data_IF_772171543792
#
_entry.id   IF_772171543792
#
_cell.length_a   1.000
_cell.length_b   1.000
_cell.length_c   1.000
_cell.angle_alpha   90.00
_cell.angle_beta   90.00
_cell.angle_gamma   90.00
#
_symmetry.space_group_name_H-M   'P 1'
#
loop_
_entity.id
_entity.type
_entity.pdbx_description
1 polymer ?
#
# COMPACT_ATOMS: atom_id res chain seq x y z
N UNK A 1 -8.24 -13.03 23.74
CA UNK A 1 -7.31 -13.89 23.12
C UNK A 1 -7.63 -15.18 23.45
N UNK A 2 -7.03 -16.04 22.20
CA UNK A 2 -7.49 -17.55 22.08
C UNK A 2 -6.38 -18.24 22.61
N UNK A 3 -6.20 -18.54 23.99
CA UNK A 3 -4.95 -19.46 24.59
C UNK A 3 -4.41 -20.55 24.05
N UNK A 4 -5.15 -21.11 22.81
CA UNK A 4 -5.57 -22.85 22.35
C UNK A 4 -4.37 -22.17 21.33
N UNK A 5 -3.69 -21.45 21.08
CA UNK A 5 -2.96 -21.14 19.67
C UNK A 5 -2.02 -20.10 20.06
N UNK A 6 -1.15 -20.28 21.07
CA UNK A 6 0.07 -19.50 21.81
C UNK A 6 0.75 -18.63 20.86
N UNK A 7 -0.33 -17.41 20.87
CA UNK A 7 -0.10 -16.26 20.05
C UNK A 7 0.29 -15.80 19.05
N UNK A 8 0.59 -17.22 17.88
CA UNK A 8 1.73 -17.55 16.99
C UNK A 8 1.14 -17.37 15.53
N UNK A 9 -0.27 -17.90 15.27
CA UNK A 9 -1.63 -18.17 14.47
C UNK A 9 -1.75 -17.00 13.32
N UNK A 10 -0.90 -15.62 13.47
CA UNK A 10 -1.13 -14.29 12.37
C UNK A 10 -1.95 -13.62 12.69
N UNK A 11 -3.11 -14.17 13.68
CA UNK A 11 -4.72 -13.29 13.90
C UNK A 11 -4.53 -11.74 14.22
N UNK A 12 -3.04 -11.28 14.57
CA UNK A 12 -3.29 -10.35 14.74
C UNK A 12 -2.75 -9.16 13.96
N UNK A 13 -2.96 -8.21 13.48
CA UNK A 13 -2.19 -7.04 12.76
C UNK A 13 -1.03 -6.17 13.46
N UNK A 14 -1.70 -5.78 14.70
CA UNK A 14 -0.95 -5.32 15.91
C UNK A 14 -0.86 -5.69 17.04
N UNK A 15 -0.09 -6.64 17.23
CA UNK A 15 0.16 -7.78 18.49
C UNK A 15 0.67 -6.83 20.27
N UNK A 16 -0.32 -6.60 21.29
CA UNK A 16 0.43 -6.02 22.16
C UNK A 16 0.53 -7.08 23.16
N UNK A 17 1.59 -7.33 23.96
CA UNK A 17 1.92 -8.34 25.33
C UNK A 17 2.53 -7.87 25.84
N UNK A 18 2.51 -7.65 27.57
CA UNK A 18 3.53 -7.62 28.18
C UNK A 18 3.56 -5.98 28.25
N UNK A 19 2.57 -4.95 27.73
CA UNK A 19 3.24 -3.56 27.75
C UNK A 19 4.09 -2.90 26.75
N UNK A 20 4.32 -4.44 25.57
CA UNK A 20 4.91 -3.97 24.40
C UNK A 20 4.18 -4.23 22.97
N UNK A 21 4.41 -3.70 21.86
CA UNK A 21 3.74 -3.84 20.90
C UNK A 21 4.54 -4.76 19.55
N UNK A 22 4.21 -5.58 18.71
CA UNK A 22 5.09 -5.98 17.70
C UNK A 22 3.86 -5.53 16.10
N UNK A 23 4.57 -5.05 15.45
CA UNK A 23 3.39 -4.68 14.01
C UNK A 23 3.99 -5.81 12.99
N UNK A 24 2.94 -6.22 12.82
CA UNK A 24 3.05 -7.34 11.45
C UNK A 24 2.45 -6.54 10.51
N UNK A 25 4.06 -6.80 9.18
CA UNK A 25 3.39 -6.49 8.06
C UNK A 25 2.81 -6.58 6.91
N UNK A 26 1.36 -7.10 7.53
CA UNK A 26 0.24 -7.20 7.12
C UNK A 26 -0.72 -5.30 7.10
N UNK A 27 -0.14 -4.91 8.15
CA UNK A 27 -0.58 -3.65 8.70
C UNK A 27 -0.38 -3.15 7.68
N UNK A 28 0.78 -2.59 7.22
CA UNK A 28 1.44 -1.66 6.19
C UNK A 28 1.37 -1.84 4.91
N UNK A 29 1.29 -3.74 4.69
CA UNK A 29 0.49 -3.52 3.25
C UNK A 29 -1.10 -3.04 3.43
N UNK A 30 -1.87 -2.80 4.75
CA UNK A 30 -3.03 -2.08 4.68
C UNK A 30 -3.36 -0.85 4.91
N UNK A 31 -1.88 -0.60 5.47
CA UNK A 31 -1.36 1.06 5.23
C UNK A 31 -0.89 1.57 3.82
N UNK A 32 -0.79 1.04 2.73
CA UNK A 32 -0.66 1.18 1.48
C UNK A 32 -1.70 1.51 1.14
N UNK A 33 -2.99 1.09 1.19
CA UNK A 33 -4.52 0.85 0.78
C UNK A 33 -4.57 2.51 1.77
N UNK A 34 -5.00 2.18 3.37
CA UNK A 34 -5.90 2.88 3.73
C UNK A 34 -5.76 4.23 4.27
N UNK A 35 -4.24 5.02 4.46
CA UNK A 35 -3.77 6.08 4.46
C UNK A 35 -4.03 6.96 3.00
N UNK A 36 -3.74 6.51 1.73
CA UNK A 36 -3.87 7.50 0.37
C UNK A 36 -4.95 7.14 -0.39
N UNK A 37 -6.27 5.94 -0.41
CA UNK A 37 -6.93 5.82 -0.90
C UNK A 37 -8.14 5.96 0.10
N UNK A 38 -8.70 6.94 0.35
CA UNK A 38 -9.94 7.88 0.84
C UNK A 38 -11.18 7.30 0.74
N UNK A 39 -12.42 7.71 1.88
CA UNK A 39 -13.74 7.32 1.05
C UNK A 39 -14.14 7.82 0.06
N UNK A 40 -14.92 6.98 -0.51
CA UNK A 40 -15.48 7.57 -1.65
C UNK A 40 -14.65 7.51 -2.96
N UNK A 41 -13.63 6.63 -2.80
CA UNK A 41 -12.60 6.77 -3.85
C UNK A 41 -13.59 5.63 -5.06
N UNK A 42 -13.04 5.89 -6.61
CA UNK A 42 -13.09 5.36 -7.22
C UNK A 42 -11.89 4.27 -8.03
N UNK A 43 -12.26 3.28 -8.15
CA UNK A 43 -11.22 2.10 -8.79
C UNK A 43 -11.35 2.35 -10.21
N UNK A 44 -10.19 2.62 -10.81
CA UNK A 44 -9.44 3.26 -12.55
C UNK A 44 -8.85 1.91 -12.57
N UNK A 45 -9.20 1.74 -14.35
CA UNK A 45 -8.24 0.68 -15.18
C UNK A 45 -6.88 0.94 -15.06
N UNK A 46 -6.24 0.04 -15.08
CA UNK A 46 -4.75 0.50 -15.19
C UNK A 46 -4.36 -0.70 -16.17
N UNK A 47 -3.59 -0.82 -16.86
CA UNK A 47 -2.82 -1.36 -17.70
C UNK A 47 -1.55 -1.22 -17.78
N UNK A 48 -0.99 -2.66 -18.50
CA UNK A 48 0.53 -2.50 -18.69
C UNK A 48 1.05 -3.18 -17.54
N UNK A 49 2.77 -3.59 -18.06
CA UNK A 49 3.94 -4.37 -16.76
C UNK A 49 3.17 -5.90 -16.44
N UNK A 50 4.46 -6.47 -15.69
CA UNK A 50 4.46 -7.98 -15.39
C UNK A 50 3.88 -7.55 -13.58
N UNK A 51 4.12 -6.03 -13.13
CA UNK A 51 3.54 -6.13 -11.68
C UNK A 51 2.29 -5.95 -11.34
N UNK A 52 1.70 -6.33 -10.33
CA UNK A 52 0.69 -6.43 -9.98
C UNK A 52 -0.16 -4.97 -9.72
N UNK A 53 -0.74 -4.43 -10.39
CA UNK A 53 -1.02 -2.96 -10.17
C UNK A 53 -2.79 -2.74 -9.77
N UNK A 54 -2.69 -2.03 -8.32
CA UNK A 54 -4.30 -0.95 -8.73
C UNK A 54 -4.40 0.54 -8.70
N UNK A 55 -5.75 1.01 -9.12
CA UNK A 55 -5.35 2.69 -9.08
C UNK A 55 -6.83 2.94 -8.21
N UNK A 56 -7.10 4.06 -7.92
CA UNK A 56 -7.80 4.99 -7.74
C UNK A 56 -7.89 6.22 -8.08
N UNK A 57 -8.89 6.74 -8.04
CA UNK A 57 -9.08 8.55 -7.86
C UNK A 57 -10.28 8.49 -7.01
N UNK A 58 -9.19 9.20 -5.57
CA UNK A 58 -10.02 10.21 -4.62
C UNK A 58 -10.95 11.64 -4.93
N UNK A 59 -11.80 11.67 -4.43
CA UNK A 59 -13.22 12.35 -4.51
C UNK A 59 -12.16 14.00 -4.58
N UNK A 60 -11.19 14.18 -4.20
CA UNK A 60 -10.82 15.18 -4.34
C UNK A 60 -9.60 15.45 -5.54
N UNK A 61 -9.38 14.22 -6.29
CA UNK A 61 -8.52 14.37 -7.61
C UNK A 61 -7.66 13.69 -7.43
N UNK A 62 -6.91 13.28 -6.51
CA UNK A 62 -5.63 12.42 -6.42
C UNK A 62 -5.65 11.37 -6.45
N UNK A 63 -4.47 10.76 -6.99
CA UNK A 63 -4.42 9.54 -7.65
C UNK A 63 -3.83 8.92 -7.13
N UNK A 64 -4.14 7.54 -6.73
CA UNK A 64 -2.75 6.59 -5.81
C UNK A 64 -3.03 5.31 -6.63
N UNK A 65 -1.72 4.88 -6.93
CA UNK A 65 -1.58 3.86 -7.58
C UNK A 65 -1.04 2.50 -6.68
N UNK A 66 -1.02 1.17 -6.15
CA UNK A 66 -0.64 0.56 -5.16
C UNK A 66 0.14 -0.56 -5.76
N UNK A 67 1.47 -0.80 -6.31
CA UNK A 67 2.12 -1.68 -7.17
C UNK A 67 2.56 -2.86 -6.09
N UNK A 68 2.58 -4.44 -6.26
CA UNK A 68 3.52 -4.91 -5.95
C UNK A 68 4.37 -5.31 -6.95
N UNK A 69 5.35 -5.50 -6.75
CA UNK A 69 7.00 -6.36 -7.78
C UNK A 69 6.62 -7.65 -6.77
N UNK A 70 6.53 -8.74 -7.77
CA UNK A 70 6.13 -9.80 -7.21
C UNK A 70 7.68 -10.74 -7.49
N UNK A 71 8.53 -10.10 -7.82
CA UNK A 71 9.84 -10.42 -8.16
C UNK A 71 10.61 -10.09 -6.96
N UNK A 72 11.88 -10.99 -7.08
CA UNK A 72 13.12 -10.71 -6.33
C UNK A 72 13.87 -9.97 -6.23
N UNK A 73 14.07 -8.88 -7.23
CA UNK A 73 14.45 -8.02 -7.80
C UNK A 73 14.59 -6.79 -8.11
N UNK A 74 14.61 -5.56 -7.62
CA UNK A 74 14.44 -4.09 -7.63
C UNK A 74 14.29 -4.22 -9.27
N UNK A 75 13.35 -3.04 -9.65
CA UNK A 75 13.41 -3.02 -11.14
C UNK A 75 12.68 -1.40 -11.15
N UNK A 76 12.82 -0.54 -12.59
CA UNK A 76 12.77 0.78 -12.74
C UNK A 76 10.78 0.31 -12.78
N UNK A 77 10.63 1.87 -12.21
CA UNK A 77 8.46 1.59 -12.73
C UNK A 77 8.27 2.82 -13.33
N UNK A 78 7.90 2.89 -14.88
CA UNK A 78 7.13 3.94 -15.10
C UNK A 78 6.07 4.07 -15.31
N UNK A 79 5.21 5.35 -15.02
CA UNK A 79 4.04 5.14 -14.70
C UNK A 79 3.69 6.66 -15.75
N UNK A 80 2.17 6.30 -16.10
CA UNK A 80 1.37 6.91 -17.09
C UNK A 80 0.12 6.90 -16.67
N UNK A 81 -0.40 8.65 -16.37
CA UNK A 81 -1.97 8.63 -15.89
C UNK A 81 -1.98 9.17 -17.44
N UNK A 82 -3.15 7.79 -18.01
CA UNK A 82 -3.75 8.02 -19.62
C UNK A 82 -4.65 9.11 -19.14
N UNK A 83 -5.79 9.04 -18.30
CA UNK A 83 -6.83 10.10 -18.10
C UNK A 83 -7.19 10.16 -16.67
N UNK A 84 -7.91 10.98 -16.22
CA UNK A 84 -7.99 11.27 -15.29
C UNK A 84 -9.31 12.74 -15.46
N UNK A 85 -10.00 13.03 -14.04
CA UNK A 85 -10.68 14.17 -13.99
C UNK A 85 -10.43 15.47 -13.76
N UNK A 86 -9.17 15.13 -13.39
CA UNK A 86 -7.77 16.57 -13.30
C UNK A 86 -6.84 15.90 -13.79
N UNK A 87 -5.98 17.23 -14.31
CA UNK A 87 -5.00 17.64 -15.38
C UNK A 87 -3.58 17.32 -15.00
N UNK A 88 -3.62 17.91 -14.04
CA UNK A 88 -2.07 18.48 -13.73
C UNK A 88 -2.08 17.77 -12.15
N UNK A 89 -0.62 17.09 -12.06
CA UNK A 89 0.01 16.83 -10.30
C UNK A 89 0.83 17.93 -10.19
N UNK A 90 0.81 18.47 -9.18
CA UNK A 90 1.76 19.31 -8.18
C UNK A 90 3.33 18.39 -8.10
N UNK A 91 2.36 17.13 -7.08
CA UNK A 91 3.59 15.94 -6.28
C UNK A 91 3.13 15.04 -6.69
N UNK A 92 4.11 14.32 -6.87
CA UNK A 92 4.71 12.40 -6.64
C UNK A 92 5.12 12.01 -5.47
N UNK A 93 4.48 11.17 -4.78
CA UNK A 93 5.40 10.54 -3.61
C UNK A 93 5.09 9.51 -3.39
N UNK A 94 5.90 8.55 -3.22
CA UNK A 94 6.21 6.98 -3.33
C UNK A 94 6.40 6.54 -1.86
N UNK A 95 5.50 5.46 -1.50
CA UNK A 95 5.91 4.79 0.21
C UNK A 95 6.10 3.18 -0.41
N UNK A 96 7.40 2.51 0.63
CA UNK A 96 8.13 1.36 0.15
C UNK A 96 7.29 0.09 1.34
N UNK A 97 7.05 -0.72 0.89
CA UNK A 97 6.86 -1.92 2.21
C UNK A 97 7.48 -2.86 1.43
N UNK A 98 8.64 -3.50 2.48
CA UNK A 98 9.12 -5.26 2.33
C UNK A 98 9.42 -5.66 3.31
N UNK A 99 10.44 -6.45 3.31
CA UNK A 99 10.72 -7.27 4.63
C UNK A 99 11.35 -6.21 5.55
N UNK A 100 12.40 -4.96 5.14
CA UNK A 100 12.74 -4.00 6.01
C UNK A 100 11.96 -2.86 6.01
N UNK A 101 11.52 -2.31 5.28
CA UNK A 101 10.75 -1.14 5.09
C UNK A 101 9.29 -0.84 5.56
N UNK A 102 8.53 -0.19 6.42
CA UNK A 102 7.29 0.29 6.69
C UNK A 102 6.90 1.26 6.62
N UNK A 103 6.41 1.16 5.40
CA UNK A 103 5.76 1.98 4.74
C UNK A 103 6.44 3.34 4.58
N UNK A 104 7.56 3.21 4.06
CA UNK A 104 8.72 4.45 4.19
C UNK A 104 8.58 5.38 2.61
N UNK A 105 8.68 6.81 3.05
CA UNK A 105 8.57 7.70 2.37
C UNK A 105 9.68 7.24 0.91
N UNK A 106 9.65 7.59 0.04
CA UNK A 106 11.04 6.56 -0.72
C UNK A 106 10.97 8.08 -1.86
N UNK A 107 12.10 8.52 -2.38
CA UNK A 107 12.15 9.56 -3.34
C UNK A 107 12.51 9.03 -4.31
#
# INVERSE_FOLDING_TARGET
QDEATNNNNNEKLILVEDGEYEVAKRTWSFAQYSRHVRPDAQRVATEGGDLKTTAYQNADGSVVAVILNPHYHAGTVSLRVISCKFREFEKVTAWLTDEDHDMEEVE
#
